data_IF_506876841434
#
_entry.id   IF_506876841434
#
_cell.length_a   1.000
_cell.length_b   1.000
_cell.length_c   1.000
_cell.angle_alpha   90.00
_cell.angle_beta   90.00
_cell.angle_gamma   90.00
#
_symmetry.space_group_name_H-M   'P 1'
#
loop_
_entity.id
_entity.type
_entity.pdbx_description
1 polymer ?
#
# COMPACT_ATOMS: atom_id res chain seq x y z
N UNK A 1 0.38 -2.60 14.02
CA UNK A 1 1.44 -3.57 14.33
C UNK A 1 2.57 -2.70 14.60
N UNK A 2 3.16 -2.55 13.58
CA UNK A 2 4.49 -1.69 13.25
C UNK A 2 4.75 -0.36 14.55
N UNK A 3 3.47 0.18 14.65
CA UNK A 3 3.40 1.16 15.41
C UNK A 3 4.01 1.53 16.49
N UNK A 4 3.08 -0.04 17.39
CA UNK A 4 3.64 -0.13 18.54
C UNK A 4 5.23 -0.45 19.21
N UNK A 5 5.52 -1.13 18.27
CA UNK A 5 7.40 -1.13 18.23
C UNK A 5 8.10 -0.07 17.83
N UNK A 6 7.63 1.01 17.30
CA UNK A 6 8.37 1.92 17.10
C UNK A 6 8.91 1.96 15.82
N UNK A 7 8.68 1.14 14.94
CA UNK A 7 9.18 0.78 13.70
C UNK A 7 9.05 2.06 12.57
N UNK A 8 9.74 2.15 11.59
CA UNK A 8 9.90 3.03 10.72
C UNK A 8 9.77 1.72 9.23
N UNK A 9 9.14 2.48 8.48
CA UNK A 9 8.73 1.74 7.60
C UNK A 9 9.54 3.00 6.15
N UNK A 10 9.96 2.19 5.05
CA UNK A 10 10.97 2.95 4.04
C UNK A 10 10.42 1.97 3.08
N UNK A 11 9.97 2.88 1.53
CA UNK A 11 9.94 2.29 0.16
C UNK A 11 10.63 1.66 -0.01
N UNK A 12 11.76 0.69 -0.07
CA UNK A 12 13.02 0.77 -0.58
C UNK A 12 13.06 -1.04 -1.39
N UNK A 13 14.11 -1.05 -1.93
CA UNK A 13 14.62 -2.81 -1.92
C UNK A 13 16.23 -2.46 -1.47
N UNK A 14 16.40 -3.85 -1.05
CA UNK A 14 17.35 -4.48 -0.60
C UNK A 14 18.42 -5.00 -1.98
N UNK A 15 19.78 -4.65 -1.66
CA UNK A 15 19.99 -5.00 -2.71
C UNK A 15 21.81 -5.35 -2.12
N UNK A 16 22.32 -6.96 -2.71
CA UNK A 16 23.54 -7.28 -2.18
C UNK A 16 24.58 -7.24 -3.11
N UNK A 17 25.59 -6.53 -2.65
CA UNK A 17 26.81 -6.41 -3.15
C UNK A 17 27.67 -7.84 -3.39
N UNK A 18 27.97 -8.52 -4.36
CA UNK A 18 29.07 -9.81 -4.84
C UNK A 18 30.32 -9.50 -3.76
N UNK A 19 30.46 -8.36 -2.26
CA UNK A 19 31.49 -8.61 -1.66
C UNK A 19 30.33 -9.44 0.08
N UNK A 20 29.16 -9.27 -0.24
CA UNK A 20 28.32 -9.64 1.10
C UNK A 20 27.63 -8.45 1.69
N UNK A 21 28.02 -7.54 1.14
CA UNK A 21 27.14 -6.05 1.87
C UNK A 21 25.79 -5.79 0.76
N UNK A 22 24.75 -4.90 1.48
CA UNK A 22 23.49 -5.03 0.99
C UNK A 22 23.42 -3.12 1.26
N UNK A 23 22.50 -2.95 0.67
CA UNK A 23 22.14 -1.60 0.56
C UNK A 23 20.91 -1.07 0.09
N UNK A 24 20.44 -0.21 0.37
CA UNK A 24 18.61 0.22 -0.23
C UNK A 24 18.82 1.25 -1.25
N UNK A 25 17.85 0.75 -2.37
CA UNK A 25 17.57 1.73 -3.68
C UNK A 25 16.65 1.99 -3.78
N UNK A 26 16.15 2.53 -4.37
CA UNK A 26 14.78 2.76 -4.76
C UNK A 26 14.02 1.38 -4.97
N UNK A 27 12.79 2.07 -4.20
CA UNK A 27 11.23 0.34 -4.39
C UNK A 27 9.83 0.91 -5.01
N UNK A 28 9.30 -0.10 -4.85
CA UNK A 28 7.97 0.13 -5.13
C UNK A 28 7.28 -0.46 -4.20
N UNK A 29 6.06 0.27 -3.82
CA UNK A 29 4.92 0.04 -3.08
C UNK A 29 3.55 0.33 -3.46
N UNK A 30 2.76 -1.13 -4.13
CA UNK A 30 1.70 -0.73 -4.90
C UNK A 30 0.64 -1.70 -3.99
N UNK A 31 -0.31 -0.97 -4.41
CA UNK A 31 -1.88 -1.71 -3.55
C UNK A 31 -1.47 -2.02 -2.19
N UNK A 32 -1.95 -3.31 -1.74
CA UNK A 32 -1.75 -3.58 -0.05
C UNK A 32 -0.31 -3.21 0.61
N UNK A 33 0.69 -3.07 -0.51
CA UNK A 33 1.39 -2.49 0.59
C UNK A 33 1.77 -1.35 0.95
N UNK A 34 0.88 -0.36 0.30
CA UNK A 34 0.52 0.95 0.67
C UNK A 34 0.11 1.08 2.18
N UNK A 35 -0.83 0.19 2.77
CA UNK A 35 -1.56 -0.16 3.99
C UNK A 35 -0.65 -0.68 5.09
N UNK A 36 0.19 -1.20 4.68
CA UNK A 36 1.74 -1.67 5.51
C UNK A 36 2.43 -0.77 5.23
N UNK A 37 3.01 0.17 4.89
CA UNK A 37 3.39 1.43 4.89
C UNK A 37 3.13 2.68 6.04
N UNK A 38 1.40 2.66 5.90
CA UNK A 38 0.89 3.38 6.84
C UNK A 38 1.28 3.08 8.40
N UNK A 39 1.20 1.79 8.94
CA UNK A 39 1.61 1.29 9.74
C UNK A 39 2.99 1.46 10.39
N UNK A 40 3.66 2.03 9.94
CA UNK A 40 5.17 2.61 10.73
C UNK A 40 4.97 4.21 11.19
N UNK A 41 5.95 4.12 12.16
CA UNK A 41 5.75 5.00 12.97
C UNK A 41 6.20 6.67 12.35
N UNK A 42 7.59 6.01 11.85
CA UNK A 42 7.91 7.29 10.56
C UNK A 42 7.99 6.44 9.48
N UNK A 43 7.01 7.35 8.30
CA UNK A 43 7.30 6.74 7.23
C UNK A 43 8.27 6.84 5.99
N UNK A 44 8.69 6.75 5.11
CA UNK A 44 9.61 7.34 4.18
C UNK A 44 9.26 6.74 3.20
N UNK A 45 9.42 7.95 2.25
CA UNK A 45 9.18 7.67 0.64
C UNK A 45 10.30 7.77 0.11
N UNK A 46 11.14 7.51 -0.38
CA UNK A 46 12.39 8.18 -1.19
C UNK A 46 12.08 8.78 -2.54
N UNK A 47 12.72 10.20 -2.84
CA UNK A 47 12.17 10.69 -4.13
C UNK A 47 11.96 10.29 -5.57
N UNK A 48 12.74 8.63 -5.83
CA UNK A 48 13.14 7.84 -6.73
C UNK A 48 12.11 6.68 -6.40
N UNK A 49 11.68 6.30 -4.89
CA UNK A 49 10.64 5.13 -5.20
C UNK A 49 9.11 5.49 -5.38
N UNK A 50 8.34 4.49 -5.86
CA UNK A 50 7.44 4.76 -6.13
C UNK A 50 5.66 4.30 -5.29
N UNK A 51 5.01 5.00 -5.45
CA UNK A 51 3.76 4.06 -4.56
C UNK A 51 2.50 4.47 -5.55
N UNK A 52 1.74 3.35 -5.59
CA UNK A 52 0.66 3.38 -6.37
C UNK A 52 -0.30 2.78 -5.66
N UNK A 53 -1.63 2.99 -6.01
CA UNK A 53 -2.88 2.69 -5.66
C UNK A 53 -3.93 2.56 -6.71
N UNK A 54 -4.88 1.62 -6.15
CA UNK A 54 -6.05 1.03 -7.09
C UNK A 54 -7.36 0.89 -5.91
N UNK A 55 -7.97 0.85 -6.78
CA UNK A 55 -9.19 0.22 -5.96
C UNK A 55 -9.05 -1.46 -5.35
N UNK A 56 -9.51 -1.23 -4.21
CA UNK A 56 -9.32 -2.83 -3.44
C UNK A 56 -10.34 -4.03 -3.47
N UNK A 57 -9.87 -5.41 -4.03
CA UNK A 57 -11.17 -6.02 -3.38
C UNK A 57 -10.48 -7.07 -3.22
N UNK A 58 -11.60 -8.24 -3.18
CA UNK A 58 -11.08 -9.72 -2.02
C UNK A 58 -11.11 -10.47 -3.11
N UNK A 59 -10.16 -11.76 -3.25
CA UNK A 59 -10.68 -12.74 -3.97
C UNK A 59 -11.29 -13.95 -2.76
N UNK A 60 -12.66 -14.03 -4.09
CA UNK A 60 -13.40 -15.02 -2.77
C UNK A 60 -12.72 -16.03 -3.91
N UNK A 61 -12.44 -17.29 -2.60
CA UNK A 61 -12.12 -18.65 -2.97
C UNK A 61 -13.29 -19.08 -3.58
N UNK A 62 -13.25 -19.93 -4.73
CA UNK A 62 -14.37 -20.23 -5.10
C UNK A 62 -14.92 -21.58 -4.98
N UNK A 63 -15.99 -21.41 -4.49
CA UNK A 63 -16.68 -22.66 -3.90
C UNK A 63 -17.28 -23.65 -4.56
N UNK A 64 -16.33 -24.33 -5.51
CA UNK A 64 -16.70 -25.40 -5.83
C UNK A 64 -15.89 -26.42 -5.10
N UNK A 65 -16.75 -27.75 -3.99
CA UNK A 65 -16.23 -28.78 -3.24
C UNK A 65 -16.06 -29.76 -4.05
N UNK A 66 -16.19 -29.69 -5.54
CA UNK A 66 -15.64 -31.10 -6.92
C UNK A 66 -14.57 -30.59 -7.43
N UNK A 67 -14.04 -29.75 -6.81
CA UNK A 67 -12.58 -29.10 -7.35
C UNK A 67 -12.59 -29.31 -8.95
N UNK A 68 -13.60 -28.63 -9.61
CA UNK A 68 -13.94 -28.31 -10.63
C UNK A 68 -13.72 -27.07 -11.10
N UNK A 69 -12.32 -26.16 -11.09
CA UNK A 69 -12.25 -25.34 -11.14
C UNK A 69 -12.66 -24.11 -10.87
N UNK A 70 -12.88 -24.09 -9.55
CA UNK A 70 -13.40 -22.54 -8.92
C UNK A 70 -12.13 -21.76 -8.29
N UNK A 71 -11.55 -21.18 -10.07
CA UNK A 71 -11.04 -19.89 -9.50
C UNK A 71 -11.78 -18.73 -8.85
N UNK A 72 -10.59 -17.99 -8.09
CA UNK A 72 -11.00 -17.07 -7.45
C UNK A 72 -11.92 -16.03 -7.87
N UNK A 73 -12.61 -15.68 -7.18
CA UNK A 73 -13.41 -14.56 -7.73
C UNK A 73 -13.30 -13.16 -7.15
N UNK A 74 -12.99 -12.43 -8.37
CA UNK A 74 -13.19 -10.76 -7.80
C UNK A 74 -14.01 -10.32 -6.79
N UNK A 75 -14.37 -10.12 -5.49
CA UNK A 75 -15.23 -9.37 -5.07
C UNK A 75 -14.81 -8.02 -4.77
N UNK A 76 -16.10 -7.19 -5.60
CA UNK A 76 -15.45 -5.30 -5.00
C UNK A 76 -16.33 -5.30 -4.11
N UNK A 77 -16.41 -4.19 -3.28
CA UNK A 77 -16.57 -3.86 -1.85
C UNK A 77 -17.80 -3.08 -2.25
N UNK A 78 -19.11 -3.19 -1.44
CA UNK A 78 -19.97 -2.53 -1.48
C UNK A 78 -20.01 -1.20 -0.84
N UNK A 79 -18.73 -0.55 -0.09
CA UNK A 79 -18.26 0.44 0.10
C UNK A 79 -17.80 0.01 2.19
N UNK A 80 -17.84 -1.17 2.40
CA UNK A 80 -18.11 -1.63 3.90
C UNK A 80 -15.73 -1.55 3.99
N UNK A 81 -15.15 -2.07 2.83
CA UNK A 81 -13.85 -1.97 3.10
C UNK A 81 -13.02 -0.32 2.55
N UNK A 82 -14.09 0.30 2.50
CA UNK A 82 -13.17 1.56 1.96
C UNK A 82 -13.70 2.66 3.33
N UNK A 83 -14.88 2.20 3.96
CA UNK A 83 -15.15 2.57 5.76
C UNK A 83 -13.99 2.39 6.52
N UNK A 84 -13.05 0.79 6.30
CA UNK A 84 -12.54 0.16 7.14
C UNK A 84 -10.37 0.79 6.77
N UNK A 85 -10.98 0.76 5.42
CA UNK A 85 -9.53 1.69 4.98
C UNK A 85 -8.87 3.21 5.61
N UNK A 86 -10.37 3.36 5.27
CA UNK A 86 -10.51 5.43 5.79
C UNK A 86 -10.10 5.71 7.16
N UNK A 87 -10.83 4.38 8.28
CA UNK A 87 -10.65 4.88 9.47
C UNK A 87 -9.09 4.37 10.08
N UNK A 88 -8.57 2.97 9.24
CA UNK A 88 -7.49 2.99 9.41
C UNK A 88 -6.33 3.99 8.75
N UNK A 89 -6.65 4.83 7.72
CA UNK A 89 -5.68 5.61 7.55
C UNK A 89 -5.51 6.96 8.34
N UNK A 90 -6.83 7.09 8.85
CA UNK A 90 -6.74 8.03 9.58
C UNK A 90 -6.00 8.28 10.62
N UNK A 91 -6.39 6.52 11.41
CA UNK A 91 -5.66 6.02 12.89
C UNK A 91 -4.22 6.33 12.68
N UNK A 92 -4.09 6.03 11.35
CA UNK A 92 -2.04 6.36 10.90
C UNK A 92 -1.85 7.53 10.78
N UNK A 93 -2.58 8.37 10.84
CA UNK A 93 -2.59 9.74 10.34
C UNK A 93 -2.17 9.98 8.79
N UNK A 94 -3.04 9.05 8.03
CA UNK A 94 -2.67 9.49 6.67
C UNK A 94 -4.19 9.77 6.40
N UNK A 95 -4.11 10.96 5.09
CA UNK A 95 -5.42 11.51 5.07
C UNK A 95 -6.38 10.57 4.59
N UNK A 96 -7.90 10.54 4.34
CA UNK A 96 -8.70 9.74 3.43
C UNK A 96 -8.63 10.03 2.51
N UNK A 97 -8.53 11.13 1.75
CA UNK A 97 -8.25 11.39 0.57
C UNK A 97 -7.40 10.45 -0.77
N UNK A 98 -6.65 10.07 0.10
CA UNK A 98 -5.36 8.83 -0.47
C UNK A 98 -6.52 7.55 -0.93
N UNK A 99 -7.40 7.24 -0.20
CA UNK A 99 -8.61 6.05 -0.01
C UNK A 99 -9.56 6.62 -1.11
N UNK A 100 -9.72 7.09 -0.91
CA UNK A 100 -10.85 8.04 -1.91
C UNK A 100 -10.80 7.98 -3.65
N UNK A 101 -9.04 8.64 -3.48
CA UNK A 101 -8.65 8.36 -4.79
C UNK A 101 -8.09 7.04 -5.04
N UNK A 102 -8.21 5.96 -4.16
CA UNK A 102 -7.80 4.58 -4.86
C UNK A 102 -9.14 3.80 -5.20
N UNK A 103 -10.14 4.15 -4.74
CA UNK A 103 -11.54 3.97 -4.63
C UNK A 103 -11.59 4.51 -6.20
N UNK A 104 -11.83 5.47 -6.77
CA UNK A 104 -11.83 5.64 -7.92
C UNK A 104 -10.31 5.40 -8.95
N UNK A 105 -9.78 4.25 -8.89
CA UNK A 105 -8.52 3.80 -9.29
C UNK A 105 -9.27 2.76 -9.60
N UNK A 106 -9.51 2.32 -11.20
CA UNK A 106 -9.94 0.86 -11.28
C UNK A 106 -8.56 0.04 -11.03
N UNK A 107 -9.03 -1.14 -11.35
CA UNK A 107 -8.03 -2.47 -10.80
C UNK A 107 -6.90 -2.57 -11.66
N UNK A 108 -7.25 -2.42 -12.90
CA UNK A 108 -6.69 -2.54 -13.93
C UNK A 108 -5.84 -1.64 -14.44
N UNK A 109 -5.81 -0.59 -13.58
CA UNK A 109 -4.60 0.72 -13.48
C UNK A 109 -4.13 1.13 -11.92
N UNK A 110 -3.29 1.65 -11.88
CA UNK A 110 -2.29 2.38 -11.00
C UNK A 110 -2.24 3.15 -10.84
N UNK A 111 -2.73 4.04 -9.83
CA UNK A 111 -2.41 5.38 -9.75
C UNK A 111 -1.08 6.05 -8.97
N UNK A 112 -0.20 6.23 -9.70
CA UNK A 112 1.56 6.15 -8.87
C UNK A 112 1.17 8.18 -8.31
N UNK A 113 0.97 7.83 -6.94
CA UNK A 113 1.58 9.15 -6.48
C UNK A 113 2.34 9.97 -6.50
N UNK A 114 2.39 11.37 -7.12
CA UNK A 114 3.11 12.23 -7.22
C UNK A 114 4.08 12.60 -5.65
N UNK A 115 5.28 13.21 -5.69
CA UNK A 115 5.77 13.39 -4.24
C UNK A 115 5.14 14.66 -3.86
N UNK A 116 4.10 15.48 -4.60
CA UNK A 116 3.12 16.22 -3.89
C UNK A 116 1.74 15.90 -2.71
N UNK A 117 1.58 14.93 -3.43
CA UNK A 117 0.67 13.73 -3.18
C UNK A 117 0.77 13.09 -1.43
N UNK A 118 2.13 12.55 -1.45
CA UNK A 118 2.69 11.53 -0.72
C UNK A 118 2.76 12.90 0.56
N UNK A 119 3.09 13.71 -0.06
CA UNK A 119 2.94 14.62 1.43
C UNK A 119 1.99 15.35 1.64
N UNK A 120 1.08 15.96 0.72
CA UNK A 120 0.08 16.25 1.02
C UNK A 120 -0.82 15.55 1.94
N UNK A 121 -0.77 14.42 1.47
CA UNK A 121 -1.58 13.43 2.02
C UNK A 121 -1.02 12.72 3.57
N UNK A 122 0.23 13.24 3.57
CA UNK A 122 0.59 12.69 5.22
C UNK A 122 1.07 11.42 5.53
N UNK A 123 1.53 10.56 3.57
CA UNK A 123 1.90 9.31 3.57
C UNK A 123 3.41 9.47 3.75
N UNK A 124 4.01 9.98 4.44
CA UNK A 124 5.59 9.64 4.22
C UNK A 124 6.50 11.10 3.68
N UNK A 125 7.58 11.14 4.19
CA UNK A 125 8.78 12.33 3.78
C UNK A 125 9.45 11.49 3.32
N UNK A 126 10.14 12.14 1.79
CA UNK A 126 11.26 11.84 1.34
C UNK A 126 12.71 11.90 2.19
N UNK A 127 13.04 11.94 3.34
CA UNK A 127 14.30 11.81 3.92
C UNK A 127 14.13 11.17 5.12
N UNK A 128 14.86 10.27 5.93
CA UNK A 128 14.64 9.37 7.14
C UNK A 128 14.42 10.93 7.86
#
# INVERSE_FOLDING_TARGET
MFRKVGAATVVARAVSDGDGRSHLTSGRCFSACVYALMGGRKRVVPAQSLVGIHRMFALEAGADPAGGGGGARRRFDNGDMRGVLSRYSEAMGVSRDLINTAERTPTESIHVLSPSEVARWRLGSSRF
#
